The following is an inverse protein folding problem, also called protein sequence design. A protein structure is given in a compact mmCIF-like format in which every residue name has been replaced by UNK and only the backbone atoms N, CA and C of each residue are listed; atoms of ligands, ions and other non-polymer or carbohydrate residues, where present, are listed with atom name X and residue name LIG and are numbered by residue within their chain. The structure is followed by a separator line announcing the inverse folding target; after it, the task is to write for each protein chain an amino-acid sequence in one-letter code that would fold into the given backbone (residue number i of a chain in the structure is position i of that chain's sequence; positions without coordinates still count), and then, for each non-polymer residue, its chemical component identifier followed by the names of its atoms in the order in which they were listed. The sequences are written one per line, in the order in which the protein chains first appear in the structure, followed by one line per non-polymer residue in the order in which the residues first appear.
data_IF_165886611241
#
_entry.id   IF_165886611241
#
_cell.length_a   1.000
_cell.length_b   1.000
_cell.length_c   1.000
_cell.angle_alpha   90.00
_cell.angle_beta   90.00
_cell.angle_gamma   90.00
#
_symmetry.space_group_name_H-M   'P 1'
#
loop_
_entity.id
_entity.type
_entity.pdbx_description
1 polymer ?
#
# COMPACT_ATOMS: atom_id res chain seq x y z
N UNK A 1 -7.38 22.53 5.34
CA UNK A 1 -6.83 21.62 4.51
C UNK A 1 -7.00 20.14 5.28
N UNK A 2 -7.02 19.00 4.21
CA UNK A 2 -7.37 17.74 4.75
C UNK A 2 -6.12 17.21 5.53
N UNK A 3 -5.96 16.57 6.62
CA UNK A 3 -4.91 16.59 7.72
C UNK A 3 -3.53 15.61 7.10
N UNK A 4 -4.13 14.58 6.01
CA UNK A 4 -3.82 13.47 5.04
C UNK A 4 -3.44 13.54 4.26
N UNK A 5 -2.15 14.39 3.15
CA UNK A 5 -2.36 13.76 1.72
C UNK A 5 -1.92 12.60 1.49
N UNK A 6 -2.06 12.12 0.40
CA UNK A 6 -1.92 10.91 -0.53
C UNK A 6 -1.67 10.94 -1.93
N UNK A 7 0.16 10.50 -2.09
CA UNK A 7 0.22 10.38 -3.57
C UNK A 7 0.60 8.84 -3.68
N UNK A 8 -0.43 8.36 -4.78
CA UNK A 8 -0.20 7.32 -4.88
C UNK A 8 0.43 7.28 -6.72
N UNK A 9 2.02 6.47 -6.59
CA UNK A 9 2.56 6.10 -8.06
C UNK A 9 2.10 4.77 -8.41
N UNK A 10 1.79 4.30 -9.40
CA UNK A 10 1.22 3.13 -9.93
C UNK A 10 1.22 3.40 -11.65
N UNK A 11 1.81 2.59 -12.44
CA UNK A 11 1.46 2.60 -14.06
C UNK A 11 0.04 2.28 -14.46
N UNK A 12 -0.74 2.85 -15.25
CA UNK A 12 -1.95 2.65 -15.15
C UNK A 12 -2.39 1.18 -16.20
N UNK A 13 -1.35 0.69 -17.14
CA UNK A 13 -1.19 -0.47 -17.23
C UNK A 13 0.35 -1.31 -17.46
N UNK A 14 0.23 -2.36 -17.43
CA UNK A 14 1.62 -3.34 -17.47
C UNK A 14 1.07 -4.25 -18.46
N UNK A 15 2.72 -5.04 -19.01
CA UNK A 15 2.46 -6.18 -19.70
C UNK A 15 2.07 -7.39 -19.09
N UNK A 16 1.21 -8.24 -19.64
CA UNK A 16 1.66 -9.68 -18.92
C UNK A 16 2.50 -10.18 -18.17
N UNK A 17 2.79 -10.69 -17.46
CA UNK A 17 4.30 -10.97 -16.67
C UNK A 17 5.16 -10.07 -16.40
N UNK A 18 5.23 -8.70 -16.23
CA UNK A 18 5.38 -7.67 -15.73
C UNK A 18 5.39 -7.40 -14.38
N UNK A 19 6.34 -6.77 -12.83
CA UNK A 19 6.35 -6.91 -12.18
C UNK A 19 6.23 -4.90 -12.12
N UNK A 20 5.65 -4.74 -11.47
CA UNK A 20 4.72 -3.41 -11.38
C UNK A 20 5.40 -3.12 -10.24
N UNK A 21 6.37 -1.25 -9.82
CA UNK A 21 6.22 -0.92 -8.86
C UNK A 21 4.89 -0.25 -8.18
N UNK A 22 4.66 -0.62 -7.22
CA UNK A 22 3.42 0.13 -6.11
C UNK A 22 4.15 1.29 -5.13
N UNK A 23 4.46 2.70 -5.04
CA UNK A 23 4.37 3.32 -4.14
C UNK A 23 2.97 4.43 -3.68
N UNK A 24 3.00 3.85 -2.38
CA UNK A 24 2.44 5.00 -1.83
C UNK A 24 2.82 6.12 -0.97
N UNK A 25 2.45 7.26 -1.23
CA UNK A 25 3.37 8.30 -0.32
C UNK A 25 2.31 8.95 0.72
N UNK A 26 2.21 9.73 2.04
CA UNK A 26 1.46 10.31 2.63
C UNK A 26 2.36 11.28 3.45
N UNK A 27 1.67 12.49 3.60
CA UNK A 27 2.04 13.23 4.44
C UNK A 27 0.93 13.84 5.52
N UNK A 28 1.44 13.65 6.60
CA UNK A 28 0.14 13.79 7.72
C UNK A 28 0.78 15.76 8.47
N UNK A 29 -0.40 16.23 8.50
CA UNK A 29 -0.36 17.05 9.20
C UNK A 29 -0.63 17.21 10.13
N UNK A 30 -0.49 18.08 11.39
CA UNK A 30 -0.95 18.11 13.04
C UNK A 30 -0.18 17.13 13.68
N UNK A 31 -0.92 16.68 14.79
CA UNK A 31 -0.38 15.76 15.94
C UNK A 31 -0.88 14.50 15.49
N UNK A 32 -1.05 14.03 14.32
CA UNK A 32 -1.71 12.93 14.24
C UNK A 32 -0.64 11.69 13.63
N UNK A 33 -0.74 10.76 13.63
CA UNK A 33 -0.10 9.16 13.22
C UNK A 33 -0.89 8.91 12.10
N UNK A 34 0.33 7.97 11.67
CA UNK A 34 -0.44 6.95 10.36
C UNK A 34 -1.58 5.64 11.04
N UNK A 35 -2.06 5.38 11.21
CA UNK A 35 -2.71 4.11 11.57
C UNK A 35 -2.17 2.76 10.63
N UNK A 36 -2.65 3.19 9.30
CA UNK A 36 -2.09 1.66 8.27
C UNK A 36 -2.27 2.33 7.07
N UNK A 37 -1.32 1.70 5.97
CA UNK A 37 -1.56 1.71 4.51
C UNK A 37 -2.27 0.22 4.23
N UNK A 38 -2.97 0.11 3.34
CA UNK A 38 -3.40 -1.28 2.80
C UNK A 38 -3.70 -1.26 1.19
N UNK A 39 -3.30 -2.19 0.79
CA UNK A 39 -3.62 -2.21 -0.94
C UNK A 39 -4.43 -3.43 -0.79
N UNK A 40 -5.96 -3.82 -1.82
CA UNK A 40 -6.56 -4.14 -2.13
C UNK A 40 -6.88 -4.60 -3.35
N UNK A 41 -7.02 -5.80 -4.29
CA UNK A 41 -7.46 -6.03 -5.26
C UNK A 41 -9.04 -6.68 -5.53
N UNK A 42 -9.86 -6.46 -5.93
CA UNK A 42 -11.38 -6.99 -6.41
C UNK A 42 -11.70 -7.63 -4.90
N UNK A 43 -11.35 -5.99 -3.97
CA UNK A 43 -12.00 -6.03 -2.99
C UNK A 43 -11.47 -6.93 -1.46
N UNK A 44 -10.49 -7.49 -1.37
CA UNK A 44 -9.51 -8.40 -0.74
C UNK A 44 -8.47 -7.57 -0.77
N UNK A 45 -7.84 -7.43 0.62
CA UNK A 45 -6.47 -7.19 1.01
C UNK A 45 -5.88 -8.01 0.91
N UNK A 46 -4.42 -7.05 0.37
CA UNK A 46 -3.10 -8.26 -0.21
C UNK A 46 -2.21 -7.80 0.70
N UNK A 47 -2.08 -6.74 1.05
CA UNK A 47 -0.83 -6.08 1.94
C UNK A 47 -1.88 -5.17 2.74
N UNK A 48 -0.71 -4.98 3.85
CA UNK A 48 -0.93 -3.61 5.39
C UNK A 48 0.22 -3.21 5.42
N UNK A 49 0.68 -2.19 5.99
CA UNK A 49 2.02 -1.32 6.15
C UNK A 49 0.95 -0.72 7.72
N UNK A 50 1.48 -1.20 9.00
CA UNK A 50 1.32 -0.72 10.24
C UNK A 50 1.99 -0.10 10.84
N UNK A 51 2.86 1.35 10.94
CA UNK A 51 4.10 1.53 11.36
C UNK A 51 4.13 1.48 12.91
N UNK A 52 3.14 1.26 13.82
CA UNK A 52 3.38 0.83 15.40
C UNK A 52 3.24 -0.52 15.60
N UNK A 53 3.20 -1.18 14.46
CA UNK A 53 3.18 -2.53 15.21
C UNK A 53 4.22 -3.25 15.33
N UNK A 54 4.96 -4.28 16.11
CA UNK A 54 6.07 -5.25 16.02
C UNK A 54 6.13 -5.81 14.50
N UNK A 55 4.79 -6.51 13.76
CA UNK A 55 4.83 -6.77 12.83
C UNK A 55 4.37 -5.52 11.63
N UNK A 56 5.40 -4.72 11.22
CA UNK A 56 4.85 -3.24 10.46
C UNK A 56 4.33 -3.54 9.19
N UNK A 57 4.79 -4.98 8.50
CA UNK A 57 4.14 -5.59 7.09
C UNK A 57 3.74 -6.61 7.48
N UNK A 58 2.52 -6.58 6.81
CA UNK A 58 1.62 -8.21 6.55
C UNK A 58 1.26 -8.27 5.03
N UNK A 59 1.13 -9.40 4.54
CA UNK A 59 0.72 -9.61 3.53
C UNK A 59 0.03 -11.08 3.67
N UNK A 60 -1.35 -10.59 2.46
CA UNK A 60 -2.21 -11.75 2.67
C UNK A 60 -2.05 -12.51 0.99
N UNK A 61 -2.49 -13.63 1.16
CA UNK A 61 -2.70 -14.26 -0.47
C UNK A 61 -3.26 -13.90 -0.95
N UNK A 62 -3.66 -13.18 -2.38
CA UNK A 62 -4.95 -13.29 -3.03
C UNK A 62 -4.35 -13.55 -4.27
N UNK A 63 -5.71 -14.32 -5.06
CA UNK A 63 -5.54 -14.92 -6.83
C UNK A 63 -5.45 -13.18 -7.53
N UNK A 64 -3.91 -13.99 -8.40
CA UNK A 64 -3.50 -12.80 -9.41
C UNK A 64 -2.70 -12.22 -8.91
N UNK A 65 -2.18 -12.29 -7.41
CA UNK A 65 -1.02 -11.14 -6.76
C UNK A 65 0.44 -12.07 -6.16
N UNK A 66 0.89 -11.55 -7.31
CA UNK A 66 2.11 -11.98 -6.22
C UNK A 66 3.30 -10.75 -6.19
N UNK A 67 3.19 -10.91 -4.83
CA UNK A 67 3.73 -9.85 -4.25
C UNK A 67 5.17 -9.66 -3.66
N UNK A 68 6.19 -9.23 -3.88
CA UNK A 68 7.64 -8.78 -3.19
C UNK A 68 7.32 -7.36 -2.72
N UNK A 69 8.15 -7.39 -1.29
CA UNK A 69 8.24 -6.54 -0.68
C UNK A 69 9.51 -5.86 -0.26
N UNK A 70 9.80 -5.07 -0.55
CA UNK A 70 11.19 -4.58 -0.82
C UNK A 70 11.72 -2.96 0.59
#
# INVERSE_FOLDING_TARGET
MPDIKVNVKIPKEAKIGDYIDMQCNWEIHGNKSLYSVKWYKDGHEFFRYVPNNPQSIQTFPQLGVKLQVS
#
